data_IF_597221824638
#
_entry.id   IF_597221824638
#
_cell.length_a   1.000
_cell.length_b   1.000
_cell.length_c   1.000
_cell.angle_alpha   90.00
_cell.angle_beta   90.00
_cell.angle_gamma   90.00
#
_symmetry.space_group_name_H-M   'P 1'
#
loop_
_entity.id
_entity.type
_entity.pdbx_description
1 polymer ?
#
# COMPACT_ATOMS: atom_id res chain seq x y z
N UNK A 1 -17.24 -6.36 2.92
CA UNK A 1 -15.87 -6.04 1.39
C UNK A 1 -15.08 -5.19 1.70
N UNK A 2 -13.84 -5.16 1.59
CA UNK A 2 -12.76 -3.99 1.59
C UNK A 2 -12.93 -2.89 0.58
N UNK A 3 -12.85 -2.00 0.61
CA UNK A 3 -12.65 -0.84 -0.22
C UNK A 3 -11.40 -0.95 -1.21
N UNK A 4 -10.95 -1.22 -2.19
CA UNK A 4 -9.73 -1.04 -2.72
C UNK A 4 -8.67 0.14 -1.90
N UNK A 5 -7.37 0.02 -1.69
CA UNK A 5 -6.88 0.81 -0.76
C UNK A 5 -6.19 2.07 -1.55
N UNK A 6 -7.02 2.03 -2.74
CA UNK A 6 -6.45 2.90 -3.97
C UNK A 6 -7.71 3.99 -3.79
N UNK A 7 -8.52 3.59 -3.87
CA UNK A 7 -10.05 4.29 -3.83
C UNK A 7 -10.00 4.51 -2.03
N UNK A 8 -9.91 4.15 -1.40
CA UNK A 8 -10.01 4.65 0.02
C UNK A 8 -8.56 5.77 0.45
N UNK A 9 -7.50 5.61 -0.50
CA UNK A 9 -6.89 6.66 -0.19
C UNK A 9 -6.94 8.15 -0.71
N UNK A 10 -7.56 7.98 -2.14
CA UNK A 10 -8.39 8.91 -2.51
C UNK A 10 -9.34 9.32 -1.67
N UNK A 11 -10.14 8.99 -1.72
CA UNK A 11 -10.94 9.60 -0.80
C UNK A 11 -11.40 9.93 0.40
N UNK A 12 -10.32 9.77 1.70
CA UNK A 12 -10.04 9.94 2.82
C UNK A 12 -8.61 10.38 3.03
N UNK A 13 -7.79 10.63 2.28
CA UNK A 13 -6.54 11.16 2.76
C UNK A 13 -6.36 12.30 1.31
N UNK A 14 -7.02 13.30 1.77
CA UNK A 14 -6.41 14.25 0.48
C UNK A 14 -5.70 15.43 1.46
N UNK A 15 -4.79 14.79 2.27
CA UNK A 15 -3.48 15.89 2.23
C UNK A 15 -2.09 15.19 1.95
N UNK A 16 -1.95 15.10 0.85
CA UNK A 16 -0.76 14.62 0.18
C UNK A 16 0.84 14.53 1.02
N UNK A 17 0.82 15.83 1.65
CA UNK A 17 2.09 15.88 2.37
C UNK A 17 2.63 15.11 3.66
N UNK A 18 1.34 14.78 4.68
CA UNK A 18 1.20 14.30 6.08
C UNK A 18 1.27 12.59 5.58
N UNK A 19 2.10 11.91 5.49
CA UNK A 19 2.49 10.91 5.59
C UNK A 19 1.85 9.85 7.03
N UNK A 20 1.86 10.51 8.01
CA UNK A 20 2.13 9.88 9.27
C UNK A 20 0.66 9.82 9.30
N UNK A 21 -0.48 10.94 9.34
CA UNK A 21 -1.68 11.15 9.26
C UNK A 21 -2.90 9.87 8.10
N UNK A 22 -2.02 9.70 7.09
CA UNK A 22 -2.16 8.41 6.04
C UNK A 22 -2.03 7.35 7.33
N UNK A 23 -0.88 7.34 7.61
CA UNK A 23 -0.24 5.55 8.25
C UNK A 23 -1.61 5.38 9.29
N UNK A 24 -2.25 6.18 10.18
CA UNK A 24 -2.65 5.98 11.08
C UNK A 24 -4.39 6.08 10.56
N UNK A 25 -5.00 6.63 9.64
CA UNK A 25 -6.01 6.49 8.70
C UNK A 25 -6.05 4.87 8.21
N UNK A 26 -5.20 4.49 7.37
CA UNK A 26 -5.19 3.49 6.75
C UNK A 26 -5.00 2.74 7.72
N UNK A 27 -4.27 2.33 8.78
CA UNK A 27 -4.07 1.62 9.79
C UNK A 27 -5.53 1.00 10.41
N UNK A 28 -6.31 1.68 11.18
CA UNK A 28 -7.30 2.01 11.85
C UNK A 28 -8.57 1.45 10.57
N UNK A 29 -8.33 1.88 9.44
CA UNK A 29 -9.57 1.46 8.35
C UNK A 29 -9.30 -0.31 8.12
N UNK A 30 -7.94 -0.70 8.51
CA UNK A 30 -7.31 -2.19 8.36
C UNK A 30 -6.95 -2.76 7.31
N UNK A 31 -6.74 -1.89 6.59
CA UNK A 31 -5.42 -2.09 5.66
C UNK A 31 -3.96 -2.37 6.12
N UNK A 32 -3.55 -3.44 5.71
CA UNK A 32 -2.05 -3.86 5.96
C UNK A 32 -0.63 -3.53 5.08
N UNK A 33 0.35 -2.35 6.10
CA UNK A 33 1.34 -1.71 6.09
C UNK A 33 2.80 -2.58 5.95
N UNK A 34 3.40 -2.56 5.07
CA UNK A 34 4.71 -3.06 4.63
C UNK A 34 5.73 -1.57 4.27
N UNK A 35 6.64 -1.53 5.04
CA UNK A 35 7.79 -0.50 5.33
C UNK A 35 8.70 -0.61 4.62
N UNK A 36 9.18 -0.56 3.59
CA UNK A 36 10.29 -0.40 2.38
C UNK A 36 11.62 0.05 3.35
N UNK A 37 12.76 -0.41 3.23
CA UNK A 37 13.87 0.01 3.48
C UNK A 37 14.85 0.14 2.64
N UNK A 38 14.05 0.34 1.22
CA UNK A 38 15.16 0.31 0.16
C UNK A 38 14.24 0.87 -1.04
N UNK A 39 14.66 1.89 -2.50
CA UNK A 39 13.54 1.84 -2.94
C UNK A 39 14.30 0.39 -4.14
N UNK A 40 13.46 0.41 -4.66
CA UNK A 40 13.73 -0.56 -5.62
C UNK A 40 13.38 -0.43 -7.14
N UNK A 41 12.87 0.72 -7.24
CA UNK A 41 12.32 1.21 -8.60
C UNK A 41 10.82 1.30 -9.39
N UNK A 42 10.78 0.72 -10.69
CA UNK A 42 9.84 0.32 -11.60
C UNK A 42 9.42 -0.61 -10.98
N UNK A 43 10.15 -1.95 -10.97
CA UNK A 43 10.41 -3.29 -11.35
C UNK A 43 8.98 -3.49 -10.23
N UNK A 44 9.12 -3.49 -8.88
CA UNK A 44 8.41 -3.26 -7.84
C UNK A 44 6.60 -3.08 -8.26
N UNK A 45 6.72 -1.39 -8.66
CA UNK A 45 5.57 -1.46 -9.07
C UNK A 45 4.83 -2.13 -10.51
N UNK A 46 5.86 -2.88 -11.77
CA UNK A 46 5.14 -3.64 -12.05
C UNK A 46 4.50 -5.02 -11.81
N UNK A 47 5.75 -5.76 -11.02
CA UNK A 47 5.66 -6.86 -10.29
C UNK A 47 3.96 -6.61 -9.37
N UNK A 48 4.00 -5.43 -8.87
CA UNK A 48 2.89 -5.91 -7.72
C UNK A 48 1.60 -5.24 -8.59
N UNK A 49 1.46 -4.60 -9.57
CA UNK A 49 0.53 -4.31 -10.85
C UNK A 49 -0.15 -5.77 -11.63
N UNK A 50 0.68 -6.33 -11.96
CA UNK A 50 0.02 -8.03 -12.75
C UNK A 50 0.05 -8.70 -11.52
N UNK A 51 0.85 -8.98 -10.14
CA UNK A 51 0.52 -9.90 -9.09
C UNK A 51 -0.62 -9.28 -8.09
N UNK A 52 -1.02 -8.61 -7.43
CA UNK A 52 -2.25 -7.94 -7.05
C UNK A 52 -3.16 -7.00 -7.53
N UNK A 53 -3.04 -6.35 -8.56
CA UNK A 53 -3.93 -5.67 -9.51
C UNK A 53 -3.76 -4.00 -9.04
N UNK A 54 -3.86 -3.70 -9.96
CA UNK A 54 -3.48 -1.55 -9.87
C UNK A 54 -3.96 -0.99 -8.49
N UNK A 55 -5.56 -1.46 -8.52
CA UNK A 55 -6.47 -0.87 -6.89
C UNK A 55 -5.89 -1.33 -5.81
N UNK A 56 -5.40 -2.89 -5.43
CA UNK A 56 -5.37 -3.41 -4.69
C UNK A 56 -4.05 -3.27 -3.84
N UNK A 57 -3.20 -2.40 -4.08
CA UNK A 57 -1.75 -1.49 -3.52
C UNK A 57 -2.10 -0.33 -3.57
N UNK A 58 -1.04 0.41 -2.69
CA UNK A 58 -0.45 2.00 -3.15
C UNK A 58 0.28 1.74 -2.16
N UNK A 59 0.73 3.22 -1.86
CA UNK A 59 1.97 3.62 -1.16
C UNK A 59 2.03 5.04 -0.94
N UNK A 60 1.75 5.53 0.43
CA UNK A 60 2.38 6.39 1.48
C UNK A 60 3.58 6.20 1.40
N UNK A 61 4.74 7.54 1.33
CA UNK A 61 5.90 7.54 1.76
C UNK A 61 7.15 6.11 0.59
N UNK A 62 7.31 5.80 2.30
CA UNK A 62 7.66 4.03 2.04
C UNK A 62 7.20 3.10 2.55
N UNK A 63 5.88 3.45 2.88
CA UNK A 63 4.87 2.12 3.06
C UNK A 63 4.31 2.05 2.18
N UNK A 64 3.75 0.78 1.58
CA UNK A 64 3.26 -0.04 0.93
C UNK A 64 1.94 -0.24 1.54
N UNK A 65 0.61 -0.56 1.17
CA UNK A 65 -0.34 -0.90 1.91
C UNK A 65 -1.35 -1.36 0.79
N UNK A 66 -1.80 -2.83 1.24
CA UNK A 66 -2.55 -3.97 1.18
C UNK A 66 -3.80 -3.88 1.12
N UNK A 67 -4.84 -4.71 0.58
CA UNK A 67 -6.18 -4.59 1.03
C UNK A 67 -6.06 -6.10 2.00
N UNK A 68 -5.38 -7.22 2.12
CA UNK A 68 -5.30 -7.88 3.04
C UNK A 68 -3.74 -8.63 3.76
N UNK A 69 -3.91 -9.51 4.32
CA UNK A 69 -2.75 -9.80 4.61
C UNK A 69 -1.92 -10.87 3.71
N UNK A 70 -2.59 -11.53 3.12
CA UNK A 70 -2.01 -12.54 1.79
C UNK A 70 -1.15 -11.92 0.79
N UNK A 71 -2.01 -10.68 0.39
CA UNK A 71 -0.92 -9.45 -0.71
C UNK A 71 0.30 -8.87 0.00
N UNK A 72 0.01 -8.55 1.16
CA UNK A 72 1.08 -7.95 2.31
C UNK A 72 2.68 -8.91 1.90
N UNK A 73 2.30 -10.44 2.51
CA UNK A 73 2.68 -10.93 3.16
C UNK A 73 3.77 -11.68 1.21
N UNK A 74 3.40 -11.56 0.22
CA UNK A 74 3.81 -12.36 -0.59
C UNK A 74 4.54 -10.92 -1.45
N UNK A 75 3.78 -9.61 -0.98
CA UNK A 75 4.97 -8.50 -1.23
C UNK A 75 6.29 -8.68 -0.64
N UNK A 76 6.09 -8.94 0.81
CA UNK A 76 7.05 -8.37 1.73
C UNK A 76 8.27 -9.97 1.39
N UNK A 77 7.54 -10.98 1.31
CA UNK A 77 8.83 -12.22 0.74
C UNK A 77 9.11 -11.87 -0.84
N UNK A 78 8.92 -11.04 -1.98
CA UNK A 78 9.49 -10.80 -2.49
C UNK A 78 10.91 -9.36 -2.34
N UNK A 79 10.38 -8.81 -1.87
CA UNK A 79 11.03 -7.17 -1.99
C UNK A 79 11.59 -6.73 -0.41
N UNK A 80 11.22 -7.57 0.56
CA UNK A 80 12.36 -7.18 1.63
C UNK A 80 13.42 -7.86 1.81
#
# INVERSE_FOLDING_TARGET
MTVPVRHYIEQHCQHPGNVKKHYDILLEAGYVPVRMTRYVGGELHTWAEQHLGRSNYNWTGSVFWFNNDHDAMLFALRWS
#
